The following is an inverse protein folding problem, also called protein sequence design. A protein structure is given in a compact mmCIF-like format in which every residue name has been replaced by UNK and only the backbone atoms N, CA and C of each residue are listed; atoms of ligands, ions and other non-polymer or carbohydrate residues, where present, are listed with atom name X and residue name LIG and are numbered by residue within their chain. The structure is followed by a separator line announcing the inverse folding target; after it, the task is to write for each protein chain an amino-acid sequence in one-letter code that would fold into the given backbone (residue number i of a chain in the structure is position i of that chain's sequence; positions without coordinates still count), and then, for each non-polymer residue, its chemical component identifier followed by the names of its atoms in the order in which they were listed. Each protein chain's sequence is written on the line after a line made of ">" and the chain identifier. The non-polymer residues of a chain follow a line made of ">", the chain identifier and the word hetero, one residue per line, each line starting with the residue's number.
data_IF_200724252795
#
_entry.id   IF_200724252795
#
_cell.length_a   1.000
_cell.length_b   1.000
_cell.length_c   1.000
_cell.angle_alpha   90.00
_cell.angle_beta   90.00
_cell.angle_gamma   90.00
#
_symmetry.space_group_name_H-M   'P 1'
#
loop_
_entity.id
_entity.type
_entity.pdbx_description
1 polymer ?
#
# COMPACT_ATOMS: atom_id res chain seq x y z
N UNK A 1 2.41 6.64 -8.94
CA UNK A 1 3.25 7.78 -8.18
C UNK A 1 4.13 7.58 -8.73
N UNK A 2 4.57 8.70 -9.39
CA UNK A 2 6.25 8.80 -10.02
C UNK A 2 7.27 9.26 -9.23
N UNK A 3 7.15 9.59 -7.56
CA UNK A 3 7.55 9.76 -6.30
C UNK A 3 7.39 8.58 -5.18
N UNK A 4 8.29 8.75 -4.44
CA UNK A 4 8.25 8.12 -3.08
C UNK A 4 9.00 8.36 -2.12
N UNK A 5 8.53 8.44 -0.82
CA UNK A 5 9.69 8.58 0.16
C UNK A 5 10.13 7.63 1.19
N UNK A 6 11.40 6.88 0.39
CA UNK A 6 12.02 5.64 0.85
C UNK A 6 12.15 5.91 2.07
N UNK A 7 12.35 5.12 3.18
CA UNK A 7 12.64 4.84 4.70
C UNK A 7 13.86 3.72 5.06
N UNK A 8 14.89 4.33 5.83
CA UNK A 8 16.06 3.80 6.14
C UNK A 8 16.26 3.30 7.48
N UNK A 9 16.85 2.47 7.59
CA UNK A 9 17.47 2.21 8.97
C UNK A 9 18.68 2.04 8.89
N UNK A 10 19.18 3.33 9.09
CA UNK A 10 21.44 3.21 9.23
C UNK A 10 21.51 3.43 10.80
N UNK A 11 22.37 3.15 11.27
CA UNK A 11 23.13 3.58 12.23
C UNK A 11 22.11 3.99 13.78
N UNK A 12 20.64 3.28 13.72
CA UNK A 12 20.57 3.56 14.39
C UNK A 12 19.23 4.65 14.78
N UNK A 13 19.27 4.95 13.47
CA UNK A 13 18.47 6.23 12.86
C UNK A 13 17.79 5.84 11.78
N UNK A 14 16.41 6.83 11.65
CA UNK A 14 15.80 6.13 10.21
C UNK A 14 16.27 7.68 9.34
N UNK A 15 16.52 7.46 8.27
CA UNK A 15 16.37 8.69 6.75
C UNK A 15 15.38 8.48 6.44
N UNK A 16 14.52 9.67 6.04
CA UNK A 16 13.35 9.47 4.89
C UNK A 16 13.86 10.33 3.71
N UNK A 17 14.16 9.74 2.70
CA UNK A 17 14.60 10.02 1.41
C UNK A 17 13.64 10.43 0.47
N UNK A 18 13.30 11.36 -0.49
CA UNK A 18 12.42 11.76 -1.50
C UNK A 18 12.97 11.03 -2.32
N UNK A 19 12.22 10.36 -2.98
CA UNK A 19 13.18 10.01 -4.53
C UNK A 19 12.19 9.93 -5.88
N UNK A 20 12.44 10.01 -7.31
CA UNK A 20 11.92 9.52 -8.52
C UNK A 20 11.47 8.25 -8.37
N UNK A 21 10.70 7.40 -9.09
CA UNK A 21 10.81 6.20 -9.23
C UNK A 21 10.72 5.93 -10.54
N UNK A 22 11.32 4.66 -10.73
CA UNK A 22 11.90 3.11 -9.88
C UNK A 22 12.99 3.14 -9.61
N UNK A 23 13.99 4.35 -9.65
CA UNK A 23 15.46 4.45 -9.41
C UNK A 23 15.66 4.98 -8.26
N UNK A 24 16.74 3.78 -7.38
CA UNK A 24 17.38 4.06 -6.19
C UNK A 24 18.63 3.27 -5.98
N UNK A 25 19.91 4.16 -5.94
CA UNK A 25 20.82 3.20 -6.00
C UNK A 25 21.17 1.98 -6.40
N UNK A 26 21.20 2.36 -8.17
CA UNK A 26 21.18 1.67 -9.09
C UNK A 26 20.02 0.08 -8.49
N UNK A 27 19.38 0.28 -7.82
CA UNK A 27 18.27 -0.56 -7.70
C UNK A 27 17.17 -0.05 -8.11
N UNK A 28 16.06 -0.91 -9.08
CA UNK A 28 14.94 -0.79 -9.31
C UNK A 28 14.08 -1.62 -8.01
N UNK A 29 13.09 -0.21 -7.68
CA UNK A 29 12.40 -0.13 -6.36
C UNK A 29 11.30 -0.83 -6.76
N UNK A 30 10.88 -1.05 -7.77
CA UNK A 30 9.52 -1.33 -8.13
C UNK A 30 9.62 -2.70 -8.32
N UNK A 31 10.63 -3.76 -8.21
CA UNK A 31 10.77 -4.79 -8.43
C UNK A 31 11.85 -5.55 -7.25
N UNK A 32 10.73 -5.54 -6.24
CA UNK A 32 11.40 -6.62 -4.65
C UNK A 32 12.44 -7.45 -4.79
N UNK A 33 12.96 -7.84 -5.99
CA UNK A 33 13.48 -9.02 -6.30
C UNK A 33 15.07 -7.96 -6.38
N UNK A 34 15.17 -6.86 -6.84
CA UNK A 34 15.99 -6.36 -7.59
C UNK A 34 16.58 -5.10 -6.23
N UNK A 35 15.99 -5.40 -4.84
CA UNK A 35 16.15 -4.75 -3.59
C UNK A 35 16.61 -5.74 -2.69
N UNK A 36 18.43 -4.73 -2.56
CA UNK A 36 19.39 -5.62 -1.80
C UNK A 36 19.27 -6.04 -0.43
N UNK A 37 18.56 -5.00 0.26
CA UNK A 37 18.56 -4.55 2.10
C UNK A 37 17.13 -3.55 1.88
N UNK A 38 16.50 -4.42 3.00
CA UNK A 38 15.26 -4.32 3.84
C UNK A 38 15.00 -2.83 3.03
N UNK A 39 13.62 -2.46 3.04
CA UNK A 39 13.23 -0.83 2.49
C UNK A 39 11.70 -1.08 2.61
N UNK A 40 11.28 0.59 3.20
CA UNK A 40 10.37 0.82 3.12
C UNK A 40 10.17 2.11 1.97
N UNK A 41 9.34 1.81 0.65
CA UNK A 41 8.62 2.56 0.32
C UNK A 41 7.73 3.17 0.20
N UNK A 42 7.00 4.35 0.55
CA UNK A 42 6.00 5.50 0.89
C UNK A 42 5.47 6.07 -0.39
N UNK A 43 4.53 5.29 -1.17
CA UNK A 43 4.07 5.77 -3.04
C UNK A 43 3.31 7.17 -2.29
N UNK A 44 4.08 8.67 -2.89
CA UNK A 44 3.79 9.69 -2.99
C UNK A 44 2.04 9.48 -4.11
N UNK A 45 1.48 9.18 -3.24
CA UNK A 45 0.27 9.42 -4.44
C UNK A 45 -0.07 11.12 -4.62
N UNK A 46 -0.53 11.60 -5.66
CA UNK A 46 -1.11 12.87 -6.08
C UNK A 46 -2.50 13.05 -5.80
N UNK A 47 -2.86 14.60 -5.56
CA UNK A 47 -4.22 14.85 -5.30
C UNK A 47 -5.02 14.45 -6.13
N UNK A 48 -6.40 13.79 -6.37
CA UNK A 48 -6.61 13.29 -7.51
C UNK A 48 -6.60 12.51 -8.16
N UNK A 49 -5.60 11.69 -7.35
CA UNK A 49 -5.64 10.32 -8.37
C UNK A 49 -6.15 8.99 -7.77
N UNK A 50 -6.75 8.37 -7.45
CA UNK A 50 -7.49 6.83 -6.65
C UNK A 50 -6.41 6.57 -5.85
N UNK A 51 -6.78 6.25 -4.73
CA UNK A 51 -5.20 5.55 -3.73
C UNK A 51 -5.34 3.91 -4.15
N UNK A 52 -4.49 3.48 -4.57
CA UNK A 52 -4.27 1.93 -4.59
C UNK A 52 -2.94 1.50 -4.59
N UNK A 53 -2.19 -0.04 -3.62
CA UNK A 53 -1.32 -0.17 -4.26
C UNK A 53 -1.46 -1.72 -4.95
N UNK A 54 -0.27 -2.30 -5.46
CA UNK A 54 -1.08 -3.92 -6.45
C UNK A 54 0.65 -4.20 -5.69
N UNK A 55 0.71 -5.29 -6.62
CA UNK A 55 2.12 -6.06 -6.22
C UNK A 55 1.46 -7.45 -7.10
N UNK A 56 2.34 -7.42 -8.11
CA UNK A 56 2.31 -8.65 -9.36
C UNK A 56 3.33 -9.52 -9.29
N UNK A 57 2.83 -10.92 -9.19
CA UNK A 57 4.01 -11.95 -9.72
C UNK A 57 4.38 -12.01 -11.36
N UNK A 58 5.46 -13.36 -11.30
CA UNK A 58 5.63 -13.61 -12.64
C UNK A 58 4.52 -13.73 -13.78
N UNK A 59 3.42 -14.34 -13.08
CA UNK A 59 2.18 -14.46 -13.96
C UNK A 59 1.37 -13.47 -14.17
N UNK A 60 1.93 -12.35 -13.43
CA UNK A 60 0.83 -10.76 -14.34
C UNK A 60 -0.25 -11.19 -13.00
N UNK A 61 -0.04 -11.61 -12.73
CA UNK A 61 -1.76 -11.41 -11.05
C UNK A 61 -0.61 -11.07 -10.03
N UNK A 62 -1.85 -10.73 -8.84
CA UNK A 62 -1.38 -9.95 -7.88
C UNK A 62 -2.20 -9.99 -6.84
N UNK A 63 -1.98 -9.45 -5.74
CA UNK A 63 -3.25 -8.47 -4.93
C UNK A 63 -2.77 -6.92 -5.29
N UNK A 64 -4.46 -6.48 -5.25
CA UNK A 64 -4.59 -4.91 -4.98
C UNK A 64 -5.07 -4.90 -3.92
N UNK A 65 -5.25 -3.50 -3.34
CA UNK A 65 -5.54 -2.96 -2.15
C UNK A 65 -6.00 -1.74 -2.75
N UNK A 66 -6.85 -0.80 -2.38
CA UNK A 66 -7.34 0.38 -2.83
C UNK A 66 -8.18 0.92 -2.24
N UNK A 67 -8.67 2.34 -1.91
CA UNK A 67 -9.44 2.86 -0.36
C UNK A 67 -10.03 3.80 -1.20
N UNK A 68 -11.02 4.93 -0.59
CA UNK A 68 -11.27 5.88 -0.78
C UNK A 68 -10.00 6.93 -0.14
N UNK A 69 -10.47 8.11 -0.76
CA UNK A 69 -9.85 9.20 -0.88
C UNK A 69 -8.91 9.87 0.36
N UNK A 70 -9.53 9.51 1.47
CA UNK A 70 -9.12 9.62 2.68
C UNK A 70 -7.62 8.75 3.37
N UNK A 71 -7.82 7.75 2.61
CA UNK A 71 -6.85 7.10 3.17
C UNK A 71 -5.58 6.85 2.05
N UNK A 72 -4.85 7.83 1.97
CA UNK A 72 -3.81 7.98 0.95
C UNK A 72 -2.48 7.13 0.95
N UNK A 73 -1.71 7.12 2.70
CA UNK A 73 -1.05 6.32 2.56
C UNK A 73 -0.52 4.70 2.14
N UNK A 74 0.26 4.39 1.47
CA UNK A 74 0.46 3.00 0.99
C UNK A 74 1.97 3.10 0.44
N UNK A 75 2.29 1.78 1.16
CA UNK A 75 3.47 1.15 1.58
C UNK A 75 4.20 0.38 1.01
N UNK A 76 5.13 -1.00 0.04
CA UNK A 76 5.32 -1.52 0.10
C UNK A 76 6.96 -1.94 1.08
N UNK A 77 6.84 -2.49 1.63
CA UNK A 77 8.08 -3.06 2.86
C UNK A 77 8.80 -4.22 2.27
N UNK A 78 9.84 -4.42 1.68
CA UNK A 78 10.63 -5.26 1.54
C UNK A 78 11.10 -5.71 2.15
N UNK A 79 12.08 -7.24 3.02
CA UNK A 79 13.29 -7.76 3.23
C UNK A 79 14.37 -7.87 2.83
N UNK A 80 14.37 -7.46 1.65
CA UNK A 80 15.45 -7.26 0.63
C UNK A 80 15.70 -8.96 0.08
N UNK A 81 17.15 -8.99 -0.93
CA UNK A 81 17.77 -10.02 -1.42
C UNK A 81 18.53 -10.24 -0.77
N UNK A 82 19.47 -9.75 0.23
CA UNK A 82 20.69 -10.27 1.38
C UNK A 82 20.45 -11.10 1.90
N UNK A 83 21.45 -11.85 2.79
CA UNK A 83 21.16 -12.92 3.36
C UNK A 83 20.32 -12.61 4.61
N UNK A 84 19.74 -11.99 5.60
CA UNK A 84 19.06 -11.19 6.61
C UNK A 84 17.51 -11.28 6.05
N UNK A 85 17.67 -11.03 4.91
CA UNK A 85 16.23 -10.34 3.88
C UNK A 85 15.77 -12.01 3.33
N UNK A 86 16.44 -12.75 3.29
CA UNK A 86 16.46 -14.03 2.59
C UNK A 86 16.20 -15.06 3.32
N UNK A 87 16.45 -15.07 4.57
CA UNK A 87 16.44 -15.81 6.07
C UNK A 87 14.85 -15.09 6.19
N UNK A 88 14.23 -14.18 6.37
CA UNK A 88 13.06 -13.45 7.10
C UNK A 88 11.91 -13.49 5.97
N UNK A 89 12.49 -13.51 4.77
CA UNK A 89 11.21 -14.38 3.79
C UNK A 89 11.15 -15.51 3.75
N UNK A 90 12.55 -16.45 4.11
CA UNK A 90 11.94 -18.25 4.34
C UNK A 90 11.09 -18.15 5.63
N UNK A 91 11.74 -17.81 6.65
CA UNK A 91 10.60 -17.43 7.89
C UNK A 91 9.28 -17.52 7.54
N UNK A 92 8.87 -15.95 7.35
CA UNK A 92 7.83 -15.92 7.09
C UNK A 92 6.72 -16.63 6.04
N UNK A 93 7.50 -17.40 4.82
CA UNK A 93 6.42 -17.98 4.18
C UNK A 93 6.44 -19.47 3.53
N UNK A 94 7.35 -20.16 5.32
CA UNK A 94 8.21 -21.35 5.21
C UNK A 94 8.78 -21.74 4.41
N UNK A 95 9.04 -21.28 3.50
CA UNK A 95 10.26 -21.47 2.50
C UNK A 95 9.35 -21.33 1.48
N UNK A 96 8.51 -21.48 1.11
CA UNK A 96 7.53 -21.27 0.14
C UNK A 96 7.71 -20.42 -1.07
N UNK A 97 8.05 -19.34 -1.26
CA UNK A 97 7.89 -17.73 -1.44
C UNK A 97 8.70 -17.04 -1.40
N UNK A 98 8.59 -15.59 -1.65
CA UNK A 98 9.20 -14.64 -1.57
C UNK A 98 8.48 -13.64 -0.78
N UNK A 99 8.61 -13.35 0.45
CA UNK A 99 8.16 -12.25 0.89
C UNK A 99 7.89 -10.84 0.78
N UNK A 100 6.84 -9.69 0.75
CA UNK A 100 6.60 -8.32 0.89
C UNK A 100 5.09 -8.33 1.26
N UNK A 101 5.80 -7.17 2.16
CA UNK A 101 3.92 -6.59 3.11
C UNK A 101 3.22 -5.05 1.83
N UNK A 102 2.42 -5.62 1.78
CA UNK A 102 1.33 -3.99 1.27
C UNK A 102 0.65 -3.64 2.27
N UNK A 103 0.87 -2.31 2.61
CA UNK A 103 0.62 -1.75 3.39
C UNK A 103 -0.53 -0.77 2.92
N UNK A 104 -1.40 -0.24 3.78
CA UNK A 104 -2.26 1.14 3.53
C UNK A 104 -2.07 1.93 4.92
N UNK A 105 -2.92 3.10 5.14
CA UNK A 105 -2.76 3.79 6.20
C UNK A 105 -3.46 5.67 5.69
N UNK A 106 -3.86 6.37 6.70
CA UNK A 106 -4.25 7.46 6.66
C UNK A 106 -3.32 8.49 6.46
N UNK A 107 -2.17 8.41 7.34
CA UNK A 107 -0.65 9.01 7.02
C UNK A 107 0.22 8.93 5.98
N UNK A 108 0.83 9.61 5.47
CA UNK A 108 1.36 9.37 4.47
C UNK A 108 2.25 8.25 4.33
N UNK A 109 3.53 8.49 5.86
CA UNK A 109 4.69 7.70 6.22
C UNK A 109 3.89 6.91 7.94
N UNK A 110 4.30 6.24 8.25
CA UNK A 110 4.45 5.69 9.39
C UNK A 110 5.63 6.53 10.19
N UNK A 111 6.18 7.33 10.20
CA UNK A 111 6.57 8.61 10.91
C UNK A 111 5.56 9.87 11.05
N UNK A 112 4.53 9.79 10.40
CA UNK A 112 3.83 10.95 10.43
C UNK A 112 2.62 10.87 11.60
N UNK A 113 2.41 11.81 11.99
CA UNK A 113 1.85 12.57 13.18
C UNK A 113 0.40 12.82 12.76
N UNK A 114 -0.64 12.02 12.69
CA UNK A 114 -1.82 12.74 12.14
C UNK A 114 -2.89 13.29 13.45
N UNK A 115 -2.90 14.95 13.79
CA UNK A 115 -3.80 14.98 14.52
C UNK A 115 -5.17 14.65 14.90
N UNK A 116 -6.14 14.68 15.44
CA UNK A 116 -7.20 13.88 15.98
C UNK A 116 -8.03 15.21 16.84
N UNK A 117 -8.85 16.28 16.18
CA UNK A 117 -9.23 16.57 17.20
C UNK A 117 -10.88 16.16 17.99
N UNK A 118 -10.85 16.86 19.41
CA UNK A 118 -11.64 16.13 20.02
C UNK A 118 -13.04 16.37 19.09
N UNK A 119 -14.10 15.03 19.57
CA UNK A 119 -15.09 15.32 18.47
C UNK A 119 -15.05 14.45 17.05
N UNK A 120 -13.22 14.51 16.73
CA UNK A 120 -13.35 13.99 15.08
C UNK A 120 -13.84 12.61 14.83
N UNK A 121 -14.63 12.08 13.82
CA UNK A 121 -15.39 11.14 12.87
C UNK A 121 -14.29 10.90 11.88
N UNK A 122 -13.88 9.94 11.54
CA UNK A 122 -12.95 9.62 10.43
C UNK A 122 -13.43 7.95 9.79
N UNK A 123 -14.04 8.33 8.64
CA UNK A 123 -14.62 6.75 7.75
C UNK A 123 -13.47 7.19 6.50
N UNK A 124 -13.34 5.79 6.30
CA UNK A 124 -13.48 5.56 4.87
C UNK A 124 -13.53 3.93 3.97
N UNK A 125 -13.78 3.46 3.38
CA UNK A 125 -13.45 2.22 2.63
C UNK A 125 -12.59 1.88 1.84
N UNK A 126 -12.56 0.41 2.08
CA UNK A 126 -10.94 -0.41 2.04
C UNK A 126 -11.25 -1.57 0.79
N UNK A 127 -10.96 -2.02 -0.11
CA UNK A 127 -11.47 -2.89 -0.83
C UNK A 127 -10.09 -4.17 -1.18
N UNK A 128 -10.28 -4.98 -1.11
CA UNK A 128 -9.10 -5.80 -1.71
C UNK A 128 -9.50 -7.14 -2.81
N UNK A 129 -8.50 -7.44 -3.82
CA UNK A 129 -9.23 -8.22 -4.93
C UNK A 129 -7.33 -8.70 -5.35
N UNK A 130 -7.62 -9.27 -6.54
CA UNK A 130 -6.57 -10.38 -7.21
C UNK A 130 -6.76 -8.73 -8.68
N UNK A 131 -5.25 -8.41 -8.81
CA UNK A 131 -5.53 -7.89 -10.26
C UNK A 131 -4.76 -8.57 -11.44
N UNK A 132 -5.10 -8.75 -12.50
CA UNK A 132 -4.44 -9.15 -13.31
C UNK A 132 -4.03 -7.75 -14.20
N UNK A 133 -2.62 -7.83 -14.88
CA UNK A 133 -2.36 -6.85 -15.53
C UNK A 133 -0.52 -7.04 -16.10
N UNK A 134 -0.91 -7.33 -17.14
CA UNK A 134 0.51 -8.17 -17.70
C UNK A 134 1.40 -6.31 -18.20
N UNK A 135 2.19 -6.59 -17.16
CA UNK A 135 3.33 -5.15 -17.25
C UNK A 135 4.63 -5.84 -17.91
N UNK A 136 5.01 -6.91 -18.57
CA UNK A 136 6.10 -7.73 -18.72
C UNK A 136 6.55 -6.63 -19.61
N UNK A 137 7.62 -6.01 -19.85
CA UNK A 137 8.46 -4.86 -21.13
C UNK A 137 7.94 -3.27 -20.69
N UNK A 138 7.30 -3.37 -19.99
CA UNK A 138 6.83 -1.98 -19.78
C UNK A 138 8.19 -1.15 -18.99
N UNK A 139 8.39 -0.14 -18.94
CA UNK A 139 8.65 1.02 -17.81
C UNK A 139 7.58 1.21 -16.91
N UNK A 140 8.15 2.01 -15.63
CA UNK A 140 7.52 2.19 -15.06
C UNK A 140 6.44 3.13 -15.23
N UNK A 141 6.23 4.39 -15.82
CA UNK A 141 4.90 4.75 -16.44
C UNK A 141 3.98 4.09 -16.87
N UNK A 142 4.38 3.18 -17.85
CA UNK A 142 3.71 2.83 -18.80
C UNK A 142 2.98 1.38 -17.76
N UNK A 143 3.53 1.27 -16.83
CA UNK A 143 3.03 -0.25 -16.01
C UNK A 143 2.19 0.50 -14.90
N UNK A 144 2.66 1.64 -14.48
CA UNK A 144 1.79 2.21 -13.75
C UNK A 144 0.79 2.66 -14.37
N UNK A 145 0.58 2.80 -15.18
CA UNK A 145 -0.64 3.41 -16.13
C UNK A 145 -1.65 2.36 -16.48
N UNK A 146 -1.07 1.29 -16.90
CA UNK A 146 -2.01 0.06 -16.99
C UNK A 146 -1.60 -0.30 -15.69
N UNK A 147 -1.86 -0.61 -14.81
CA UNK A 147 -2.44 -1.07 -13.75
C UNK A 147 -3.31 0.10 -13.15
N UNK A 148 -3.18 1.38 -13.30
CA UNK A 148 -4.54 2.07 -13.29
C UNK A 148 -5.22 2.10 -13.85
N UNK A 149 -5.77 1.59 -15.53
CA UNK A 149 -6.69 1.02 -15.84
C UNK A 149 -7.48 0.06 -15.66
N UNK A 150 -6.12 -1.23 -15.51
CA UNK A 150 -6.97 -2.20 -14.79
C UNK A 150 -7.55 -2.30 -13.44
N UNK A 151 -7.17 -1.53 -12.26
CA UNK A 151 -7.88 -1.38 -11.20
C UNK A 151 -9.48 -0.77 -11.91
N UNK A 152 -9.16 0.19 -12.21
CA UNK A 152 -10.39 1.46 -12.70
C UNK A 152 -11.51 0.31 -13.52
N UNK A 153 -11.31 -0.47 -14.12
CA UNK A 153 -11.98 -1.70 -14.88
C UNK A 153 -12.49 -2.78 -14.34
N UNK A 154 -11.56 -3.18 -13.47
CA UNK A 154 -11.77 -4.04 -12.16
C UNK A 154 -12.91 -3.50 -11.14
N UNK A 155 -12.83 -2.30 -10.60
CA UNK A 155 -13.62 -1.34 -9.62
C UNK A 155 -13.87 -0.02 -9.82
N UNK A 156 -14.90 0.73 -10.64
CA UNK A 156 -14.62 2.07 -11.22
C UNK A 156 -14.91 2.47 -9.87
N UNK A 157 -14.20 3.76 -9.99
CA UNK A 157 -14.38 4.59 -8.96
C UNK A 157 -15.35 5.56 -8.76
N UNK A 158 -16.28 5.42 -9.61
CA UNK A 158 -18.03 5.97 -9.16
C UNK A 158 -18.77 4.35 -8.17
N UNK A 159 -18.48 3.50 -8.85
CA UNK A 159 -19.02 2.10 -8.13
C UNK A 159 -18.74 2.17 -6.74
N UNK A 160 -17.46 2.13 -6.44
CA UNK A 160 -16.84 2.16 -5.49
C UNK A 160 -17.23 3.57 -4.29
N UNK A 161 -17.35 4.48 -4.67
CA UNK A 161 -18.11 5.65 -4.19
C UNK A 161 -19.36 5.66 -3.57
N UNK A 162 -19.85 4.73 -3.94
CA UNK A 162 -21.29 4.59 -4.15
C UNK A 162 -21.63 3.40 -3.29
N UNK A 163 -20.64 2.40 -2.82
CA UNK A 163 -20.55 1.15 -2.08
C UNK A 163 -20.16 1.96 -0.77
N UNK A 164 -19.67 3.01 -0.59
CA UNK A 164 -18.69 4.00 0.63
C UNK A 164 -20.11 4.24 0.98
N UNK A 165 -20.60 5.38 0.25
CA UNK A 165 -22.12 5.95 0.68
C UNK A 165 -23.01 4.89 1.26
N UNK A 166 -23.12 3.79 0.55
CA UNK A 166 -24.43 3.03 1.03
C UNK A 166 -23.74 2.09 2.62
N UNK A 167 -22.53 1.66 2.52
CA UNK A 167 -21.94 1.41 3.57
C UNK A 167 -22.00 2.16 4.90
N UNK A 168 -22.12 3.42 4.70
CA UNK A 168 -21.62 4.34 5.61
C UNK A 168 -23.11 4.65 6.52
N UNK A 169 -24.15 4.71 5.62
CA UNK A 169 -25.61 4.69 6.10
C UNK A 169 -25.80 3.34 6.68
N UNK A 170 -25.72 2.28 6.43
CA UNK A 170 -25.79 0.78 7.04
C UNK A 170 -25.17 1.49 8.55
N UNK A 171 -23.79 1.52 8.72
CA UNK A 171 -23.21 1.65 10.00
C UNK A 171 -24.33 3.01 10.85
N UNK A 172 -24.16 3.59 10.34
CA UNK A 172 -25.11 4.77 10.79
C UNK A 172 -26.11 3.92 11.76
N UNK A 173 -26.91 3.24 10.96
CA UNK A 173 -28.51 2.64 11.31
C UNK A 173 -27.87 1.54 12.19
N UNK A 174 -26.49 1.07 12.27
CA UNK A 174 -26.56 -0.25 12.69
C UNK A 174 -26.89 -0.22 14.51
N UNK A 175 -27.44 -0.78 15.17
CA UNK A 175 -27.87 -1.27 16.26
C UNK A 175 -27.26 -2.42 17.28
N UNK A 176 -26.20 -2.10 18.13
CA UNK A 176 -25.66 -3.72 18.44
C UNK A 176 -26.06 -3.73 20.37
N UNK A 177 -26.07 -4.48 20.82
CA UNK A 177 -25.65 -4.74 22.43
C UNK A 177 -24.39 -4.96 22.35
N UNK A 178 -23.63 -4.47 23.65
CA UNK A 178 -22.38 -4.42 24.29
C UNK A 178 -21.92 -5.68 24.53
N UNK A 179 -21.08 -6.58 23.90
CA UNK A 179 -20.57 -7.71 24.22
C UNK A 179 -19.87 -7.62 25.11
N UNK A 180 -19.14 -6.95 25.21
CA UNK A 180 -17.72 -6.60 25.93
C UNK A 180 -17.52 -5.11 26.03
N UNK A 181 -17.43 -4.84 27.46
CA UNK A 181 -16.21 -3.19 27.92
C UNK A 181 -15.11 -3.58 27.53
N UNK A 182 -14.76 -2.56 26.27
CA UNK A 182 -13.58 -2.42 26.34
C UNK A 182 -12.59 -1.84 27.86
N UNK A 183 -11.12 -1.83 27.63
CA UNK A 183 -10.37 -1.73 28.67
C UNK A 183 -10.33 0.17 29.04
N UNK A 184 -10.75 0.54 28.35
CA UNK A 184 -11.00 2.02 28.53
C UNK A 184 -9.46 3.17 27.94
N UNK A 185 -9.13 2.17 27.05
CA UNK A 185 -8.05 2.93 26.11
C UNK A 185 -8.12 4.50 25.50
#
# INVERSE_FOLDING_TARGET
>A
ASTAILSLYQAGQYQMLRRELPEYEGMDVSRPTAIRRSLDVFYDIPAGQRPYIAALDEEQRGLVQFSSAFQRGRKLFVWGMGAGGRHWQSFLSHGQARYLEIQAGIARTQQDHLPMPDGAEWTWLEAYGELNCDVRGMDWARAAQACTQAVEALLPAQAFAQEQAVRGRQIAQCRGELAVLGSGW
#
